data_IF_867203580740
#
_entry.id   IF_867203580740
#
_cell.length_a   1.000
_cell.length_b   1.000
_cell.length_c   1.000
_cell.angle_alpha   90.00
_cell.angle_beta   90.00
_cell.angle_gamma   90.00
#
_symmetry.space_group_name_H-M   'P 1'
#
loop_
_entity.id
_entity.type
_entity.pdbx_description
1 polymer ?
#
# COMPACT_ATOMS: atom_id res chain seq x y z
N UNK A 1 -7.43 0.92 85.80
CA UNK A 1 -9.04 0.77 84.91
C UNK A 1 -7.96 0.54 83.67
N UNK A 2 -7.61 -0.43 82.96
CA UNK A 2 -6.94 -0.26 81.71
C UNK A 2 -7.88 -0.80 80.43
N UNK A 3 -7.76 0.02 79.72
CA UNK A 3 -8.73 -0.06 78.53
C UNK A 3 -7.95 -0.20 77.40
N UNK A 4 -7.94 -1.76 76.51
CA UNK A 4 -7.28 -2.15 75.57
C UNK A 4 -7.81 -1.89 74.29
N UNK A 5 -7.07 -1.01 73.34
CA UNK A 5 -7.88 -0.62 72.38
C UNK A 5 -7.04 -1.63 71.45
N UNK A 6 -7.74 -2.32 70.72
CA UNK A 6 -7.16 -3.54 70.00
C UNK A 6 -7.62 -2.94 68.30
N UNK A 7 -7.04 -2.53 67.82
CA UNK A 7 -6.71 -1.96 66.09
C UNK A 7 -6.72 -3.22 65.27
N UNK A 8 -7.86 -3.39 64.71
CA UNK A 8 -7.70 -4.06 64.04
C UNK A 8 -6.99 -3.53 62.66
N UNK A 9 -6.81 -4.12 62.34
CA UNK A 9 -5.88 -4.15 61.13
C UNK A 9 -6.52 -4.81 59.49
N UNK A 10 -7.51 -4.21 58.97
CA UNK A 10 -7.81 -4.78 58.03
C UNK A 10 -6.86 -4.88 56.87
N UNK A 11 -6.86 -5.84 56.26
CA UNK A 11 -5.52 -5.59 55.63
C UNK A 11 -6.62 -5.90 53.80
N UNK A 12 -6.78 -4.57 53.25
CA UNK A 12 -7.45 -4.53 52.16
C UNK A 12 -6.54 -5.23 50.72
N UNK A 13 -6.85 -6.70 50.67
CA UNK A 13 -6.43 -7.03 49.33
C UNK A 13 -7.08 -5.88 47.80
N UNK A 14 -5.88 -5.08 47.58
CA UNK A 14 -6.15 -4.42 46.53
C UNK A 14 -6.12 -5.41 45.45
N UNK A 15 -7.15 -6.64 44.81
CA UNK A 15 -7.02 -6.52 43.76
C UNK A 15 -6.78 -5.03 42.58
N UNK A 16 -5.47 -5.28 42.03
CA UNK A 16 -4.99 -4.36 41.02
C UNK A 16 -5.77 -4.99 39.74
N UNK A 17 -6.43 -4.55 39.01
CA UNK A 17 -7.07 -5.04 38.01
C UNK A 17 -5.53 -4.71 36.81
N UNK A 18 -5.56 -5.49 36.43
CA UNK A 18 -4.27 -5.31 35.34
C UNK A 18 -4.97 -4.90 34.49
N UNK A 19 -4.42 -3.45 33.82
CA UNK A 19 -4.93 -3.24 33.02
C UNK A 19 -4.71 -3.90 31.37
N UNK A 20 -5.55 -4.70 30.63
CA UNK A 20 -5.19 -5.68 29.59
C UNK A 20 -4.27 -5.32 29.04
N UNK A 21 -2.95 -5.98 28.74
CA UNK A 21 -1.92 -5.76 28.48
C UNK A 21 -2.11 -5.76 26.69
N UNK A 22 -1.53 -4.98 25.98
CA UNK A 22 -1.33 -4.80 25.09
C UNK A 22 -1.12 -5.86 24.27
N UNK A 23 -1.41 -7.07 23.47
CA UNK A 23 -1.86 -7.64 22.18
C UNK A 23 0.03 -7.95 21.98
N UNK A 24 0.79 -8.62 21.87
CA UNK A 24 2.18 -8.76 21.23
C UNK A 24 2.42 -8.47 20.19
N UNK A 25 1.50 -8.51 18.80
CA UNK A 25 1.29 -7.86 17.54
C UNK A 25 1.47 -6.74 18.04
N UNK A 26 0.22 -6.01 18.64
CA UNK A 26 0.93 -4.42 18.34
C UNK A 26 1.91 -3.70 18.94
N UNK A 27 2.38 -4.28 20.22
CA UNK A 27 3.87 -3.67 20.66
C UNK A 27 4.87 -3.74 19.90
N UNK A 28 4.55 -2.37 19.29
CA UNK A 28 6.20 -2.01 18.48
C UNK A 28 7.78 -2.25 18.78
N UNK A 29 7.60 -2.28 20.60
CA UNK A 29 9.09 -2.73 20.96
C UNK A 29 9.36 -4.31 20.95
N UNK A 30 8.36 -5.13 20.78
CA UNK A 30 9.07 -6.71 20.50
C UNK A 30 9.40 -6.36 18.99
N UNK A 31 10.05 -7.90 18.79
CA UNK A 31 10.81 -8.02 17.74
C UNK A 31 9.58 -8.76 16.15
N UNK A 32 9.84 -8.53 14.74
CA UNK A 32 8.36 -8.62 14.07
C UNK A 32 8.24 -9.89 14.35
N UNK A 33 9.08 -11.46 14.42
CA UNK A 33 8.92 -12.16 14.49
C UNK A 33 7.83 -12.39 16.07
N UNK A 34 8.38 -12.25 16.94
CA UNK A 34 7.57 -11.88 18.03
C UNK A 34 5.70 -11.81 17.36
N UNK A 35 5.67 -10.60 17.11
CA UNK A 35 4.94 -9.95 16.42
C UNK A 35 3.64 -10.43 15.29
N UNK A 36 4.58 -11.35 14.64
CA UNK A 36 4.08 -11.85 13.31
C UNK A 36 3.49 -13.18 13.61
N UNK A 37 4.07 -13.67 14.60
CA UNK A 37 3.42 -15.51 15.39
C UNK A 37 1.92 -15.06 15.92
N UNK A 38 2.23 -13.84 17.14
CA UNK A 38 1.19 -13.70 17.87
C UNK A 38 -0.08 -13.63 16.59
N UNK A 39 0.26 -12.63 16.09
CA UNK A 39 -1.01 -12.05 14.94
C UNK A 39 -1.75 -13.38 14.09
N UNK A 40 -0.53 -14.33 13.67
CA UNK A 40 -0.82 -15.36 13.04
C UNK A 40 -1.40 -16.23 14.02
N UNK A 41 -1.50 -16.77 15.19
CA UNK A 41 -2.01 -17.17 15.88
C UNK A 41 -3.19 -16.45 16.34
N UNK A 42 -3.62 -15.88 15.99
CA UNK A 42 -5.02 -14.44 16.38
C UNK A 42 -6.34 -15.14 15.12
N UNK A 43 -5.45 -15.18 13.95
CA UNK A 43 -6.37 -14.71 12.63
C UNK A 43 -7.04 -15.85 12.42
N UNK A 44 -8.10 -16.03 12.22
CA UNK A 44 -8.82 -16.86 11.20
C UNK A 44 -8.76 -16.94 10.01
N UNK A 45 -9.08 -17.98 9.45
CA UNK A 45 -8.81 -18.33 7.68
C UNK A 45 -9.36 -17.88 7.06
N UNK A 46 -10.56 -16.54 7.24
CA UNK A 46 -11.25 -15.80 6.82
C UNK A 46 -9.99 -14.53 6.58
N UNK A 47 -9.72 -14.45 7.99
CA UNK A 47 -8.80 -13.23 8.18
C UNK A 47 -7.73 -13.28 7.00
N UNK A 48 -7.05 -14.67 7.71
CA UNK A 48 -5.79 -14.31 6.16
C UNK A 48 -5.99 -14.74 4.82
N UNK A 49 -7.01 -14.88 4.44
CA UNK A 49 -7.26 -15.25 2.81
C UNK A 49 -7.65 -13.79 2.48
N UNK A 50 -8.71 -12.96 3.57
CA UNK A 50 -9.08 -11.52 3.56
C UNK A 50 -7.42 -10.76 2.97
N UNK A 51 -6.50 -10.92 3.86
CA UNK A 51 -5.28 -9.97 3.78
C UNK A 51 -4.66 -10.61 1.98
N UNK A 52 -4.54 -11.11 1.58
CA UNK A 52 -4.81 -11.64 0.47
C UNK A 52 -5.59 -10.76 -1.14
N UNK A 53 -6.16 -10.30 -0.46
CA UNK A 53 -7.31 -9.76 -1.52
C UNK A 53 -6.73 -8.11 -1.89
N UNK A 54 -7.04 -8.08 -3.23
CA UNK A 54 -6.27 -6.09 -3.77
C UNK A 54 -7.76 -6.13 -4.59
N UNK A 55 -8.87 -5.34 -4.07
CA UNK A 55 -10.01 -4.79 -5.11
C UNK A 55 -9.59 -3.31 -5.66
N UNK A 56 -10.88 -3.24 -6.59
CA UNK A 56 -10.23 -1.68 -6.84
C UNK A 56 -10.42 -0.59 -5.87
N UNK A 57 -9.60 0.68 -5.73
CA UNK A 57 -9.71 1.44 -4.60
C UNK A 57 -10.71 2.53 -5.04
N UNK A 58 -10.60 2.83 -6.57
CA UNK A 58 -10.92 4.13 -6.58
C UNK A 58 -12.66 4.92 -6.66
N UNK A 59 -13.45 3.35 -5.60
CA UNK A 59 -14.88 4.03 -5.55
C UNK A 59 -14.95 3.28 -3.92
N UNK A 60 -13.77 3.44 -2.83
CA UNK A 60 -14.00 3.26 -1.69
C UNK A 60 -13.91 4.15 -0.59
N UNK A 61 -13.93 5.31 -1.41
CA UNK A 61 -13.88 6.53 -0.84
C UNK A 61 -15.02 7.56 -1.42
N UNK A 62 -15.98 8.68 -0.24
CA UNK A 62 -16.66 9.99 -0.97
C UNK A 62 -15.80 11.04 -0.59
N UNK A 63 -16.22 12.12 -1.20
CA UNK A 63 -15.48 13.43 -1.02
C UNK A 63 -16.68 14.39 -1.04
N UNK A 64 -16.62 15.18 0.49
CA UNK A 64 -17.74 15.79 0.87
C UNK A 64 -16.99 17.28 0.93
N UNK A 65 -16.66 17.82 -0.16
CA UNK A 65 -15.92 19.59 0.22
C UNK A 65 -14.44 19.05 -0.02
N UNK A 66 -13.84 19.32 1.77
CA UNK A 66 -12.53 18.98 1.90
C UNK A 66 -11.99 18.26 2.59
N UNK A 67 -12.98 17.25 2.86
CA UNK A 67 -12.99 16.08 3.68
C UNK A 67 -13.56 14.61 2.95
N UNK A 68 -12.78 13.66 3.41
CA UNK A 68 -13.08 12.48 2.38
C UNK A 68 -13.39 11.28 3.53
N UNK A 69 -14.66 10.53 3.18
CA UNK A 69 -14.74 9.58 4.01
C UNK A 69 -15.14 8.18 3.18
N UNK A 70 -14.81 6.84 4.29
CA UNK A 70 -15.19 6.14 3.59
C UNK A 70 -16.11 5.75 2.79
N UNK A 71 -15.97 4.90 1.42
CA UNK A 71 -17.67 4.91 1.35
C UNK A 71 -18.74 3.29 1.61
N UNK A 72 -19.54 3.44 1.66
CA UNK A 72 -20.60 2.12 2.10
C UNK A 72 -19.92 0.88 1.55
N UNK A 73 -19.89 1.46 0.57
CA UNK A 73 -18.85 -0.16 -0.52
C UNK A 73 -17.92 -0.49 0.31
N UNK A 74 -17.06 0.28 0.38
CA UNK A 74 -15.66 -0.05 1.57
C UNK A 74 -16.17 -0.28 2.76
N UNK A 75 -17.33 0.39 3.22
CA UNK A 75 -17.07 -0.26 5.06
C UNK A 75 -18.26 -2.17 4.66
N UNK A 76 -18.56 -2.45 3.60
CA UNK A 76 -19.08 -3.49 3.73
C UNK A 76 -17.99 -4.09 3.23
N UNK A 77 -17.15 -4.25 1.95
CA UNK A 77 -15.94 -4.89 1.95
C UNK A 77 -15.03 -5.13 2.97
N UNK A 78 -15.08 -4.38 3.99
CA UNK A 78 -14.08 -4.49 4.71
C UNK A 78 -14.70 -5.24 5.98
N UNK A 79 -16.45 -5.33 6.34
CA UNK A 79 -16.63 -6.02 7.27
C UNK A 79 -16.90 -7.66 6.68
N UNK A 80 -16.89 -7.88 5.64
CA UNK A 80 -17.21 -9.23 4.40
C UNK A 80 -15.83 -9.79 4.17
N UNK A 81 -15.24 -9.37 4.22
CA UNK A 81 -13.65 -9.66 3.13
C UNK A 81 -12.46 -9.44 4.14
N UNK A 82 -12.47 -9.17 5.30
CA UNK A 82 -11.25 -8.51 6.09
C UNK A 82 -10.08 -8.44 4.62
N UNK A 83 -10.01 -7.05 4.42
CA UNK A 83 -8.88 -6.93 2.58
C UNK A 83 -7.92 -6.38 3.61
N UNK A 84 -6.94 -6.79 2.75
CA UNK A 84 -5.38 -6.67 3.44
C UNK A 84 -4.94 -5.55 1.88
N UNK A 85 -5.44 -5.17 1.41
CA UNK A 85 -4.91 -4.54 0.29
C UNK A 85 -6.44 -3.69 -0.77
N UNK A 86 -5.96 -2.71 -1.33
CA UNK A 86 -6.46 -1.70 -2.16
C UNK A 86 -5.53 -1.30 -3.54
N UNK A 87 -6.10 -1.85 -4.87
CA UNK A 87 -5.54 -1.23 -6.03
C UNK A 87 -5.98 -0.07 -6.60
N UNK A 88 -5.25 0.73 -6.79
CA UNK A 88 -5.33 1.90 -7.52
C UNK A 88 -6.65 2.75 -7.06
N UNK A 89 -6.03 3.32 -5.53
CA UNK A 89 -6.78 4.17 -4.95
C UNK A 89 -7.29 5.32 -5.39
N UNK A 90 -5.98 6.02 -5.49
CA UNK A 90 -6.10 7.28 -5.92
C UNK A 90 -5.49 7.55 -7.72
N UNK A 91 -5.49 6.87 -8.54
CA UNK A 91 -5.59 6.22 -9.79
C UNK A 91 -6.69 7.38 -10.46
N UNK A 92 -6.47 8.63 -11.37
CA UNK A 92 -7.08 9.47 -12.08
C UNK A 92 -6.83 9.19 -13.11
N UNK A 93 -7.53 8.62 -14.67
CA UNK A 93 -7.55 8.23 -15.78
C UNK A 93 -9.08 8.05 -16.35
N UNK A 94 -8.90 8.13 -18.12
CA UNK A 94 -9.96 7.93 -18.41
C UNK A 94 -10.91 6.17 -18.20
N UNK A 95 -10.28 5.65 -17.37
CA UNK A 95 -10.94 4.08 -17.04
C UNK A 95 -11.70 4.35 -15.87
N UNK A 96 -10.76 4.91 -14.86
CA UNK A 96 -11.78 5.01 -13.33
C UNK A 96 -12.76 6.53 -13.76
N UNK A 97 -12.61 7.13 -14.86
CA UNK A 97 -13.20 8.64 -14.87
C UNK A 97 -12.94 9.38 -14.18
N UNK A 98 -12.05 9.23 -13.35
CA UNK A 98 -11.40 10.41 -12.22
C UNK A 98 -10.75 11.54 -12.58
N UNK A 99 -11.06 12.72 -12.43
CA UNK A 99 -10.77 13.86 -12.75
C UNK A 99 -9.77 15.25 -12.11
N UNK A 100 -9.48 16.00 -12.30
CA UNK A 100 -9.18 17.22 -11.56
C UNK A 100 -10.90 17.53 -10.78
N UNK A 101 -11.54 17.57 -11.41
CA UNK A 101 -12.89 18.10 -10.86
C UNK A 101 -13.88 17.58 -10.08
N UNK A 102 -13.26 15.77 -10.59
CA UNK A 102 -14.40 14.84 -9.29
C UNK A 102 -13.06 13.72 -8.33
N UNK A 103 -11.72 13.92 -9.07
CA UNK A 103 -10.92 12.71 -8.45
C UNK A 103 -10.00 13.32 -7.01
N UNK A 104 -9.06 12.55 -6.87
CA UNK A 104 -7.98 13.02 -5.29
C UNK A 104 -7.16 13.96 -5.75
N UNK A 105 -7.02 15.47 -5.22
CA UNK A 105 -5.94 16.43 -5.55
C UNK A 105 -4.98 15.48 -4.24
N UNK A 106 -3.91 15.90 -4.13
CA UNK A 106 -2.63 15.56 -3.34
C UNK A 106 -2.98 15.30 -2.03
N UNK A 107 -3.55 16.56 -1.57
CA UNK A 107 -4.08 16.52 -0.31
C UNK A 107 -5.06 16.00 0.00
N UNK A 108 -6.64 15.72 -0.92
CA UNK A 108 -7.25 14.50 -0.57
C UNK A 108 -7.28 13.16 -0.77
N UNK A 109 -5.56 12.77 -1.26
CA UNK A 109 -5.24 11.45 -1.52
C UNK A 109 -4.88 11.22 -0.52
N UNK A 110 -4.38 11.97 0.41
CA UNK A 110 -3.53 11.79 2.12
C UNK A 110 -5.33 11.64 2.56
N UNK A 111 -6.09 12.38 2.99
CA UNK A 111 -6.96 12.58 3.56
C UNK A 111 -7.95 10.90 3.53
N UNK A 112 -7.68 10.70 2.05
CA UNK A 112 -8.63 9.62 1.77
C UNK A 112 -7.84 8.59 2.36
N UNK A 113 -6.56 8.42 1.89
CA UNK A 113 -5.70 7.24 2.93
C UNK A 113 -6.17 6.76 4.15
N UNK A 114 -5.53 8.25 4.88
CA UNK A 114 -6.03 8.35 6.51
C UNK A 114 -7.21 8.01 7.24
N UNK A 115 -8.20 8.06 6.41
CA UNK A 115 -9.63 7.71 6.38
C UNK A 115 -9.73 6.64 5.93
N UNK A 116 -9.53 5.87 4.77
CA UNK A 116 -9.67 4.28 5.18
C UNK A 116 -8.71 3.58 5.90
N UNK A 117 -7.35 3.55 6.47
CA UNK A 117 -6.57 3.00 7.46
C UNK A 117 -7.19 3.18 8.65
N UNK A 118 -7.66 4.67 9.15
CA UNK A 118 -8.54 4.53 10.49
C UNK A 118 -9.93 3.78 10.50
N UNK A 119 -10.59 3.98 9.45
CA UNK A 119 -11.99 2.62 9.37
C UNK A 119 -11.38 1.22 9.72
N UNK A 120 -10.62 0.97 8.63
CA UNK A 120 -9.96 -0.50 9.15
C UNK A 120 -9.14 -0.49 10.29
N UNK A 121 -8.29 0.00 11.07
CA UNK A 121 -8.29 -0.15 12.19
C UNK A 121 -9.26 -0.23 13.37
N UNK A 122 -9.87 1.10 13.34
CA UNK A 122 -11.35 0.80 14.11
C UNK A 122 -12.15 -0.12 14.04
N UNK A 123 -12.71 -0.56 13.21
CA UNK A 123 -13.83 -1.35 12.76
C UNK A 123 -13.60 -2.89 12.81
N UNK A 124 -11.97 -3.71 12.72
CA UNK A 124 -12.05 -4.46 12.68
C UNK A 124 -11.81 -5.59 13.91
N UNK A 125 -11.51 -6.51 14.11
CA UNK A 125 -11.49 -7.15 15.17
C UNK A 125 -10.02 -7.45 15.36
N UNK A 126 -8.48 -7.34 14.51
CA UNK A 126 -7.57 -6.99 14.93
C UNK A 126 -6.86 -5.80 14.51
N UNK A 127 -7.57 -5.09 14.03
CA UNK A 127 -7.30 -3.54 13.40
C UNK A 127 -5.89 -3.61 12.70
N UNK A 128 -5.78 -4.80 11.57
CA UNK A 128 -4.69 -5.15 10.28
C UNK A 128 -4.61 -3.64 9.42
N UNK A 129 -3.56 -2.32 9.38
CA UNK A 129 -3.69 -1.91 8.67
C UNK A 129 -3.87 -2.31 7.48
N UNK A 130 -4.22 -1.57 5.50
CA UNK A 130 -4.02 -2.17 4.72
C UNK A 130 -2.98 -1.40 3.91
N UNK A 131 -2.48 -2.45 2.68
CA UNK A 131 -1.95 -1.71 1.61
C UNK A 131 -2.38 -0.94 0.74
N UNK A 132 -2.23 0.09 0.42
CA UNK A 132 -2.77 0.61 -0.71
C UNK A 132 -1.48 0.69 -2.01
N UNK A 133 -2.07 -0.10 -3.02
CA UNK A 133 -0.88 -0.24 -4.23
C UNK A 133 -1.09 0.60 -5.37
N UNK A 134 -0.43 1.36 -5.99
CA UNK A 134 -0.94 2.39 -7.51
C UNK A 134 0.08 2.07 -8.30
N UNK A 135 -1.02 2.48 -9.03
CA UNK A 135 -0.23 2.04 -10.75
C UNK A 135 0.79 3.24 -11.03
N UNK A 136 1.75 2.60 -11.15
CA UNK A 136 3.12 3.88 -11.34
C UNK A 136 4.02 2.96 -12.95
N UNK A 137 3.88 2.94 -13.99
CA UNK A 137 4.62 2.20 -14.75
C UNK A 137 5.48 3.45 -14.91
N UNK A 138 5.26 4.31 -15.03
CA UNK A 138 5.89 5.57 -15.50
C UNK A 138 5.72 6.85 -15.37
N UNK A 139 5.43 6.83 -13.76
CA UNK A 139 4.74 8.27 -12.57
C UNK A 139 3.63 7.78 -12.33
N UNK A 140 3.60 7.97 -11.14
CA UNK A 140 2.04 8.06 -10.33
C UNK A 140 0.67 8.46 -10.67
N UNK A 141 0.08 7.41 -10.94
CA UNK A 141 -1.22 7.72 -11.89
C UNK A 141 -2.30 8.45 -11.48
N UNK A 142 -2.22 9.78 -11.03
CA UNK A 142 -2.74 10.30 -9.46
C UNK A 142 -2.63 11.65 -10.10
N UNK A 143 -3.88 12.62 -9.81
CA UNK A 143 -3.81 14.00 -10.28
C UNK A 143 -2.46 14.28 -8.85
N UNK A 144 -1.98 15.38 -9.85
CA UNK A 144 -0.41 16.47 -8.97
C UNK A 144 0.20 15.54 -9.17
N UNK A 145 0.70 14.47 -9.66
CA UNK A 145 2.08 13.63 -10.02
C UNK A 145 2.54 13.91 -11.24
N UNK A 146 3.88 13.54 -11.00
CA UNK A 146 4.69 13.77 -12.43
C UNK A 146 4.41 12.81 -13.08
N UNK A 147 4.46 13.29 -14.52
CA UNK A 147 4.45 12.07 -15.77
C UNK A 147 5.76 11.42 -16.15
N UNK A 148 6.11 10.51 -16.30
CA UNK A 148 7.44 10.79 -16.89
C UNK A 148 7.36 10.33 -18.49
N UNK A 149 8.12 10.44 -19.47
CA UNK A 149 8.12 9.07 -20.18
C UNK A 149 7.90 7.63 -20.33
N UNK A 150 7.00 7.02 -20.89
CA UNK A 150 6.59 5.70 -21.05
C UNK A 150 8.19 4.80 -20.58
N UNK A 151 7.66 3.49 -20.28
CA UNK A 151 8.82 2.50 -20.28
C UNK A 151 9.86 2.50 -21.65
N UNK A 152 9.05 2.48 -22.83
CA UNK A 152 10.23 2.71 -24.09
C UNK A 152 10.77 3.86 -24.30
N UNK A 153 10.54 4.97 -24.01
CA UNK A 153 10.88 6.00 -24.19
C UNK A 153 12.12 6.53 -22.82
N UNK A 154 12.10 5.82 -22.09
CA UNK A 154 12.80 5.48 -20.23
C UNK A 154 14.07 4.53 -21.00
N UNK A 155 13.78 3.82 -21.31
CA UNK A 155 14.83 2.69 -22.20
C UNK A 155 15.51 3.40 -23.48
N UNK A 156 15.22 4.22 -24.15
CA UNK A 156 15.76 4.75 -25.54
C UNK A 156 17.33 5.93 -24.51
N UNK A 157 16.89 6.55 -23.25
CA UNK A 157 17.99 7.09 -23.02
C UNK A 157 19.26 6.11 -22.52
N UNK A 158 19.22 4.80 -22.46
CA UNK A 158 20.47 3.85 -22.20
C UNK A 158 20.64 4.20 -20.73
N UNK A 159 20.27 5.24 -19.57
CA UNK A 159 20.59 5.74 -18.89
C UNK A 159 20.20 4.99 -17.03
N UNK A 160 20.53 3.40 -16.85
CA UNK A 160 20.19 3.30 -15.48
C UNK A 160 20.07 4.02 -14.34
N UNK A 161 21.19 5.07 -14.11
CA UNK A 161 21.13 6.16 -13.33
C UNK A 161 19.89 7.20 -13.35
N UNK A 162 19.43 7.62 -14.58
CA UNK A 162 18.18 8.50 -15.04
C UNK A 162 16.83 7.65 -14.67
N UNK A 163 16.91 6.06 -15.02
CA UNK A 163 15.98 5.41 -14.61
C UNK A 163 15.38 5.26 -13.15
N UNK A 164 16.77 5.01 -12.38
CA UNK A 164 16.78 5.24 -10.91
C UNK A 164 16.31 6.51 -10.10
N UNK A 165 16.85 7.62 -10.88
CA UNK A 165 15.64 8.60 -10.22
C UNK A 165 14.54 8.85 -10.53
N UNK A 166 14.07 8.54 -11.50
CA UNK A 166 12.72 8.54 -12.03
C UNK A 166 11.77 7.56 -11.13
N UNK A 167 12.68 6.62 -10.53
CA UNK A 167 12.07 5.33 -9.48
C UNK A 167 12.24 6.16 -7.99
N UNK A 168 12.90 6.69 -7.74
CA UNK A 168 13.03 8.17 -6.67
C UNK A 168 11.80 8.82 -6.14
N UNK A 169 11.65 10.13 -7.90
CA UNK A 169 10.42 10.78 -8.01
C UNK A 169 9.00 9.58 -7.14
N UNK A 170 8.52 9.00 -8.38
CA UNK A 170 7.84 8.07 -8.41
C UNK A 170 7.49 7.34 -6.69
N UNK A 171 8.38 6.73 -5.75
CA UNK A 171 8.30 6.41 -4.63
C UNK A 171 7.77 7.09 -3.60
N UNK A 172 8.58 8.53 -3.92
CA UNK A 172 7.89 9.91 -3.25
C UNK A 172 6.91 10.57 -3.34
N UNK A 173 6.46 10.78 -4.53
CA UNK A 173 4.77 10.65 -4.91
C UNK A 173 4.39 10.30 -4.32
N UNK A 174 3.89 8.60 -4.56
CA UNK A 174 3.11 7.49 -4.12
C UNK A 174 3.28 7.87 -2.01
N UNK A 175 4.27 7.91 -1.80
CA UNK A 175 4.15 8.21 -0.41
C UNK A 175 3.84 9.15 0.25
N UNK A 176 3.65 10.27 0.26
CA UNK A 176 3.83 11.43 0.12
C UNK A 176 2.02 11.70 0.20
N UNK A 177 1.08 10.60 -0.44
CA UNK A 177 -0.36 10.59 -0.84
C UNK A 177 -0.33 9.39 -0.06
N UNK A 178 0.21 8.52 0.63
CA UNK A 178 -0.36 7.84 1.41
C UNK A 178 -0.27 6.18 1.32
N UNK A 179 -0.03 5.82 -0.48
CA UNK A 179 0.58 5.12 -1.06
C UNK A 179 1.97 3.90 -0.48
N UNK A 180 1.79 2.48 -1.12
CA UNK A 180 2.82 1.95 0.06
C UNK A 180 3.71 0.98 -1.24
N UNK A 181 2.27 0.26 -1.81
CA UNK A 181 3.46 -0.12 -3.21
C UNK A 181 3.10 0.21 -4.36
N UNK A 182 4.27 0.12 -5.49
CA UNK A 182 4.31 0.52 -6.43
C UNK A 182 3.63 -0.58 -7.58
N UNK A 183 3.09 -0.84 -8.37
CA UNK A 183 2.83 -1.49 -9.65
C UNK A 183 3.47 -1.14 -11.01
N UNK A 184 4.91 -1.43 -10.72
CA UNK A 184 5.96 -1.28 -11.90
C UNK A 184 7.03 -1.39 -10.94
N UNK A 185 8.13 -1.94 -11.66
CA UNK A 185 8.37 -1.75 -12.95
C UNK A 185 7.43 -3.07 -14.52
N UNK A 186 7.32 -2.72 -15.46
CA UNK A 186 6.58 -3.41 -16.56
C UNK A 186 8.05 -4.21 -17.33
N UNK A 187 8.14 -5.54 -16.65
CA UNK A 187 9.31 -6.14 -17.25
C UNK A 187 8.82 -7.26 -18.06
N UNK A 188 8.00 -6.99 -18.80
CA UNK A 188 7.29 -7.62 -19.80
C UNK A 188 8.20 -7.62 -21.46
N UNK A 189 8.75 -8.22 -22.52
CA UNK A 189 9.58 -7.59 -23.06
C UNK A 189 8.49 -8.08 -24.30
N UNK A 190 8.70 -7.12 -25.35
CA UNK A 190 7.77 -6.80 -26.06
C UNK A 190 8.44 -7.55 -27.65
N UNK A 191 8.35 -8.21 -27.89
CA UNK A 191 8.13 -9.32 -29.38
C UNK A 191 7.55 -8.67 -30.01
N UNK A 192 6.32 -8.61 -30.10
CA UNK A 192 5.07 -8.04 -30.83
C UNK A 192 4.64 -6.77 -30.90
N UNK A 193 4.91 -5.75 -31.57
CA UNK A 193 4.33 -4.48 -31.28
C UNK A 193 2.83 -4.49 -31.60
N UNK A 194 2.03 -4.83 -31.65
CA UNK A 194 0.81 -5.13 -32.04
C UNK A 194 -0.03 -5.72 -30.32
N UNK A 195 1.03 -6.07 -29.61
CA UNK A 195 0.55 -5.77 -28.06
C UNK A 195 0.38 -4.51 -27.81
N UNK A 196 -0.92 -4.37 -27.23
CA UNK A 196 -1.29 -2.53 -26.65
C UNK A 196 -0.58 -2.33 -25.62
N UNK A 197 0.15 -3.07 -24.60
CA UNK A 197 0.79 -2.44 -23.67
C UNK A 197 2.49 -2.77 -23.58
N UNK A 198 3.31 -2.30 -25.00
CA UNK A 198 4.63 -2.06 -25.53
C UNK A 198 5.35 -0.87 -25.12
N UNK A 199 4.55 -0.09 -24.81
CA UNK A 199 4.88 1.54 -24.24
C UNK A 199 4.83 1.31 -22.88
N UNK A 200 4.43 0.55 -22.26
CA UNK A 200 4.83 0.78 -20.44
C UNK A 200 6.47 -0.37 -20.13
N UNK A 201 7.17 -0.88 -21.13
CA UNK A 201 7.63 -1.92 -21.59
C UNK A 201 9.17 -0.99 -21.01
N UNK A 202 10.50 -1.71 -21.11
CA UNK A 202 11.85 -1.44 -21.03
C UNK A 202 12.14 -1.96 -22.49
N UNK A 203 11.60 -2.48 -23.92
CA UNK A 203 11.71 -3.17 -24.76
C UNK A 203 11.76 -4.72 -25.09
N UNK A 204 12.32 -4.82 -26.50
CA UNK A 204 12.16 -6.56 -26.59
C UNK A 204 13.61 -7.05 -25.66
N UNK A 205 14.58 -6.17 -25.35
CA UNK A 205 16.42 -6.35 -25.08
C UNK A 205 15.78 -7.42 -23.49
N UNK A 206 16.00 -8.15 -22.94
CA UNK A 206 16.28 -8.89 -21.80
C UNK A 206 17.15 -8.19 -21.18
N UNK A 207 17.88 -7.96 -21.81
CA UNK A 207 19.45 -7.45 -20.62
C UNK A 207 19.16 -6.05 -20.42
N UNK A 208 18.81 -5.07 -21.47
CA UNK A 208 18.47 -3.46 -20.81
C UNK A 208 17.48 -3.53 -20.38
N UNK A 209 16.43 -4.28 -20.44
CA UNK A 209 14.99 -4.64 -19.24
C UNK A 209 15.38 -4.72 -18.02
N UNK A 210 16.24 -5.81 -18.10
CA UNK A 210 16.74 -6.26 -16.67
C UNK A 210 17.87 -5.30 -15.97
N UNK A 211 18.29 -4.24 -16.48
CA UNK A 211 19.58 -3.04 -16.26
C UNK A 211 18.44 -2.40 -15.81
N UNK A 212 17.70 -1.82 -16.51
CA UNK A 212 16.88 -0.73 -16.74
C UNK A 212 15.66 -0.87 -15.26
N UNK A 213 14.93 -2.37 -15.37
CA UNK A 213 14.37 -2.83 -14.46
C UNK A 213 14.90 -2.68 -12.79
N UNK A 214 15.68 -3.61 -12.94
CA UNK A 214 16.60 -3.23 -11.47
C UNK A 214 16.82 -1.99 -10.67
N UNK A 215 17.43 -0.74 -11.46
CA UNK A 215 17.55 0.54 -11.38
C UNK A 215 16.38 1.33 -11.00
N UNK A 216 14.87 0.65 -11.84
CA UNK A 216 13.55 1.43 -11.37
C UNK A 216 13.39 0.49 -9.81
N UNK A 217 13.86 -0.57 -9.38
CA UNK A 217 13.49 -0.99 -8.30
C UNK A 217 14.06 -0.63 -7.23
N UNK A 218 15.40 -0.37 -7.62
CA UNK A 218 16.62 0.46 -6.45
C UNK A 218 16.09 1.40 -6.06
N UNK A 219 15.19 2.67 -7.20
CA UNK A 219 14.86 3.88 -6.79
C UNK A 219 13.81 3.83 -6.35
N UNK A 220 12.62 3.41 -6.66
CA UNK A 220 11.65 2.93 -5.65
C UNK A 220 11.90 2.23 -4.19
N UNK A 221 12.45 1.24 -4.46
CA UNK A 221 12.85 0.73 -2.72
C UNK A 221 13.63 1.94 -1.84
N UNK A 222 14.39 2.47 -2.41
CA UNK A 222 15.67 3.73 -2.08
C UNK A 222 16.77 2.72 -1.04
N UNK A 223 17.08 1.49 -1.81
CA UNK A 223 18.14 0.64 -1.05
C UNK A 223 17.51 -0.14 0.36
N UNK A 224 16.81 0.80 0.76
CA UNK A 224 16.05 0.06 2.27
C UNK A 224 14.65 0.38 1.87
N UNK A 225 13.80 -0.68 2.32
CA UNK A 225 12.49 -0.53 2.55
C UNK A 225 11.92 0.31 4.11
N UNK A 226 12.81 0.21 4.75
CA UNK A 226 12.64 1.43 6.43
C UNK A 226 12.54 2.97 5.66
N UNK A 227 13.33 2.81 4.47
CA UNK A 227 13.34 4.92 3.89
C UNK A 227 12.02 4.99 4.05
N UNK A 228 11.85 6.76 4.50
CA UNK A 228 10.70 7.44 4.20
C UNK A 228 9.66 7.18 3.28
N UNK A 229 10.30 7.46 2.39
CA UNK A 229 9.67 7.62 0.74
C UNK A 229 9.68 6.07 0.07
N UNK A 230 10.80 4.82 0.64
CA UNK A 230 10.60 3.82 -0.44
C UNK A 230 9.28 3.21 -0.28
N UNK A 231 8.71 2.65 -1.63
CA UNK A 231 8.01 2.20 -2.33
C UNK A 231 8.36 0.43 -2.32
N UNK A 232 7.47 -0.77 -2.12
CA UNK A 232 7.24 -2.22 -2.67
C UNK A 232 7.44 -1.95 -4.12
N UNK A 233 8.28 -2.24 -4.60
CA UNK A 233 8.12 -2.57 -6.53
C UNK A 233 7.37 -3.82 -6.49
N UNK A 234 6.78 -3.70 -7.58
CA UNK A 234 5.65 -5.20 -8.04
C UNK A 234 6.14 -5.25 -9.56
N UNK A 235 7.24 -6.20 -9.69
CA UNK A 235 7.21 -7.03 -10.90
C UNK A 235 6.58 -7.30 -11.54
N UNK A 236 5.85 -6.91 -12.98
CA UNK A 236 4.72 -7.58 -13.21
C UNK A 236 5.44 -7.40 -14.91
N UNK A 237 4.48 -8.35 -15.92
CA UNK A 237 3.31 -9.13 -15.33
C UNK A 237 3.85 -10.70 -15.13
N UNK A 238 4.30 -11.50 -13.96
CA UNK A 238 4.03 -12.64 -13.87
C UNK A 238 3.24 -13.92 -14.31
N UNK A 239 3.36 -14.62 -15.54
CA UNK A 239 4.56 -14.82 -16.31
C UNK A 239 3.68 -14.45 -18.03
N UNK A 240 4.63 -14.38 -18.75
CA UNK A 240 4.49 -14.37 -20.17
C UNK A 240 3.18 -13.84 -20.99
N UNK A 241 3.12 -12.66 -20.33
CA UNK A 241 1.84 -11.49 -20.82
C UNK A 241 1.83 -10.84 -21.91
N UNK A 242 2.87 -10.16 -22.72
CA UNK A 242 3.42 -9.68 -23.43
C UNK A 242 3.79 -10.56 -24.70
N UNK A 243 3.30 -12.03 -24.54
CA UNK A 243 3.44 -12.85 -25.94
C UNK A 243 1.83 -13.07 -26.20
N UNK A 244 0.92 -12.37 -26.46
CA UNK A 244 -0.34 -13.01 -27.29
C UNK A 244 0.10 -13.52 -28.94
N UNK A 245 -0.82 -14.48 -28.72
CA UNK A 245 -0.80 -15.02 -30.31
C UNK A 245 -1.65 -14.00 -31.13
N UNK A 246 -0.98 -13.31 -32.49
CA UNK A 246 -1.83 -12.22 -33.46
C UNK A 246 -2.13 -10.93 -32.63
N UNK A 247 -1.46 -10.25 -31.10
CA UNK A 247 -1.32 -9.29 -31.17
C UNK A 247 -1.74 -8.70 -29.52
#
# INVERSE_FOLDING_TARGET
LYILVIVQMVCTLGFTQSSPSLPAYKDRCLSIDIRLSDLLSRMTLEEKVGQLLCPLGWEMYEIHGSEVHPSEKFKQLIKERNVGMLWATYRADPWTKKTIANGLNPELAAKAGNALQKYVMENTRLGIPMFLAEEAPHGHMAIGATVFPTGIGMAATWSPELVKEVGQVIAKEIRSQGGHISYGPVLDLTRDPRWSRVEETFGEDPVLSGILGASMVDGLGGGNLSQKYATIATLKHFLAYAVPEGG
#
